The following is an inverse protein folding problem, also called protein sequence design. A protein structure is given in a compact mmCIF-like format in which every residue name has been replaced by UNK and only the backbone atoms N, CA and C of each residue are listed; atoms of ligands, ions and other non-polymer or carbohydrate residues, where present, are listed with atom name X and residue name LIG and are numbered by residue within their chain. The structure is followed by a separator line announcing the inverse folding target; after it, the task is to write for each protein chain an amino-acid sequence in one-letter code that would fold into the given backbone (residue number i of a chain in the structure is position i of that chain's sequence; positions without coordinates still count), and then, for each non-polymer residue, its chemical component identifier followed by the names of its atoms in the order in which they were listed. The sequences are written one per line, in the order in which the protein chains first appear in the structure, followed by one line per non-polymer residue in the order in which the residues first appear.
data_IF_139145372241
#
_entry.id   IF_139145372241
#
_cell.length_a   1.000
_cell.length_b   1.000
_cell.length_c   1.000
_cell.angle_alpha   90.00
_cell.angle_beta   90.00
_cell.angle_gamma   90.00
#
_symmetry.space_group_name_H-M   'P 1'
#
loop_
_entity.id
_entity.type
_entity.pdbx_description
1 polymer ?
#
# COMPACT_ATOMS: atom_id res chain seq x y z
N UNK A 1 -11.41 -22.02 -2.92
CA UNK A 1 -11.30 -21.72 -4.48
C UNK A 1 -9.74 -21.36 -5.06
N UNK A 2 -9.45 -21.87 -5.46
CA UNK A 2 -8.36 -21.38 -6.13
C UNK A 2 -8.58 -21.63 -7.86
N UNK A 3 -8.11 -20.26 -8.39
CA UNK A 3 -8.60 -19.63 -9.55
C UNK A 3 -7.80 -20.36 -10.52
N UNK A 4 -7.76 -21.07 -11.54
CA UNK A 4 -6.93 -21.60 -13.07
C UNK A 4 -6.21 -19.91 -13.51
N UNK A 5 -6.89 -19.06 -13.50
CA UNK A 5 -6.94 -17.77 -14.30
C UNK A 5 -6.09 -16.88 -13.59
N UNK A 6 -5.88 -16.81 -11.85
CA UNK A 6 -4.97 -15.82 -11.22
C UNK A 6 -4.48 -16.56 -10.37
N UNK A 7 -2.68 -16.22 -10.25
CA UNK A 7 -1.82 -16.44 -9.38
C UNK A 7 -2.03 -15.18 -7.55
N UNK A 8 -3.25 -15.59 -6.89
CA UNK A 8 -2.77 -14.39 -5.64
C UNK A 8 -2.07 -14.64 -4.89
N UNK A 9 -0.57 -13.95 -4.82
CA UNK A 9 0.60 -13.69 -4.53
C UNK A 9 0.36 -13.36 -2.98
N UNK A 10 -0.65 -12.86 -2.64
CA UNK A 10 -0.79 -12.69 -1.08
C UNK A 10 -1.21 -14.12 -0.15
N UNK A 11 -2.55 -15.10 -1.57
CA UNK A 11 -2.46 -16.05 -0.61
C UNK A 11 -1.36 -16.94 -0.53
N UNK A 12 -0.53 -16.96 -1.37
CA UNK A 12 0.65 -17.62 -1.53
C UNK A 12 1.74 -17.35 -0.73
N UNK A 13 1.97 -16.36 -0.31
CA UNK A 13 3.11 -15.52 0.55
C UNK A 13 2.55 -15.87 2.33
N UNK A 14 1.19 -15.81 2.19
CA UNK A 14 0.78 -16.17 3.40
C UNK A 14 1.46 -17.82 3.95
N UNK A 15 0.88 -18.41 3.18
CA UNK A 15 1.16 -20.26 3.39
C UNK A 15 2.81 -20.35 3.47
N UNK A 16 3.46 -19.10 3.29
CA UNK A 16 5.49 -19.68 3.16
C UNK A 16 5.70 -19.11 4.58
N UNK A 17 6.95 -20.29 4.84
CA UNK A 17 7.85 -19.43 6.43
C UNK A 17 8.38 -18.44 5.85
N UNK A 18 8.31 -17.20 7.33
CA UNK A 18 9.35 -15.77 6.95
C UNK A 18 10.32 -16.11 7.38
N UNK A 19 10.88 -16.81 7.87
CA UNK A 19 12.54 -17.02 8.68
C UNK A 19 13.18 -17.80 7.54
N UNK A 20 12.55 -18.67 6.96
CA UNK A 20 13.15 -19.21 5.56
C UNK A 20 12.81 -18.84 4.32
N UNK A 21 11.75 -18.69 4.09
CA UNK A 21 11.32 -17.61 2.41
C UNK A 21 11.28 -16.31 2.68
N UNK A 22 12.02 -15.84 3.14
CA UNK A 22 11.64 -14.27 3.02
C UNK A 22 11.88 -13.77 1.39
N UNK A 23 12.72 -13.68 1.49
CA UNK A 23 13.52 -13.49 -0.12
C UNK A 23 12.48 -13.99 -0.99
N UNK A 24 11.68 -15.38 -1.05
CA UNK A 24 10.98 -15.41 -2.30
C UNK A 24 9.34 -14.68 -2.17
N UNK A 25 9.25 -14.44 -0.73
CA UNK A 25 8.02 -13.77 -0.14
C UNK A 25 7.90 -12.24 -1.11
N UNK A 26 9.51 -12.01 -0.37
CA UNK A 26 10.17 -9.89 -1.11
C UNK A 26 10.03 -10.18 -2.60
N UNK A 27 10.59 -11.19 -3.29
CA UNK A 27 10.94 -11.53 -5.19
C UNK A 27 9.49 -11.36 -5.61
N UNK A 28 8.66 -12.35 -5.26
CA UNK A 28 7.08 -12.59 -5.29
C UNK A 28 6.29 -11.24 -5.28
N UNK A 29 6.13 -10.54 -3.90
CA UNK A 29 5.35 -8.77 -4.25
C UNK A 29 5.93 -8.15 -5.15
N UNK A 30 7.48 -8.56 -5.35
CA UNK A 30 8.13 -7.06 -5.71
C UNK A 30 7.58 -6.40 -7.07
N UNK A 31 6.96 -7.54 -8.19
CA UNK A 31 6.25 -6.78 -9.11
C UNK A 31 4.97 -8.31 -9.97
N UNK A 32 4.25 -7.44 -9.50
CA UNK A 32 2.97 -8.89 -9.95
C UNK A 32 2.89 -8.01 -10.94
N UNK A 33 1.67 -9.07 -11.86
CA UNK A 33 1.30 -8.35 -13.46
C UNK A 33 -0.08 -7.19 -13.28
N UNK A 34 -1.00 -7.55 -11.97
CA UNK A 34 -1.98 -6.66 -11.56
C UNK A 34 -1.85 -6.60 -9.89
N UNK A 35 -1.74 -4.99 -9.52
CA UNK A 35 -2.10 -4.35 -8.37
C UNK A 35 -3.16 -4.07 -8.12
N UNK A 36 -4.07 -4.30 -7.04
CA UNK A 36 -5.13 -3.76 -6.46
C UNK A 36 -4.65 -2.63 -5.41
N UNK A 37 -4.78 -1.74 -5.17
CA UNK A 37 -4.74 -1.25 -3.63
C UNK A 37 -5.42 0.39 -3.60
N UNK A 38 -5.32 0.61 -2.76
CA UNK A 38 -5.85 2.30 -1.86
C UNK A 38 -4.89 2.96 -1.67
N UNK A 39 -5.33 4.57 -1.45
CA UNK A 39 -4.42 5.18 -1.46
C UNK A 39 -4.69 5.96 0.87
N UNK A 40 -3.38 6.48 1.13
CA UNK A 40 -4.26 6.89 2.16
C UNK A 40 -4.58 8.63 2.37
N UNK A 41 -4.35 9.42 1.26
CA UNK A 41 -4.79 10.69 0.83
C UNK A 41 -4.54 10.78 -0.55
N UNK A 42 -5.68 11.55 -1.33
CA UNK A 42 -5.48 12.34 -2.52
C UNK A 42 -5.31 13.85 -2.17
N UNK A 43 -4.16 14.46 -2.69
CA UNK A 43 -5.06 16.19 -3.14
C UNK A 43 -5.19 16.82 -3.68
N UNK A 44 -6.04 17.41 -3.49
CA UNK A 44 -6.86 18.55 -4.27
C UNK A 44 -6.20 18.86 -5.70
N UNK A 45 -4.67 19.36 -5.58
CA UNK A 45 -3.83 18.99 -6.94
C UNK A 45 -3.18 17.54 -7.39
N UNK A 46 -4.15 16.74 -7.11
CA UNK A 46 -4.04 14.89 -7.75
C UNK A 46 -2.61 14.11 -7.25
N UNK A 47 -2.23 14.96 -6.28
CA UNK A 47 -0.96 13.99 -5.51
C UNK A 47 -1.66 12.94 -4.81
N UNK A 48 -1.01 11.24 -5.10
CA UNK A 48 -1.96 10.57 -3.86
C UNK A 48 -0.67 9.87 -3.12
N UNK A 49 -0.91 10.24 -2.14
CA UNK A 49 0.02 9.60 -0.48
C UNK A 49 -0.16 8.20 -0.17
N UNK A 50 0.63 7.27 -0.51
CA UNK A 50 0.82 6.39 0.38
C UNK A 50 1.72 5.64 1.74
N UNK A 51 1.28 5.60 2.34
CA UNK A 51 2.77 4.69 3.42
C UNK A 51 2.75 3.29 3.60
N UNK A 52 3.86 3.23 4.47
CA UNK A 52 3.96 1.35 4.88
C UNK A 52 4.89 1.30 5.56
N UNK A 53 4.21 0.38 6.54
CA UNK A 53 5.33 -0.13 7.64
C UNK A 53 6.35 -0.77 7.40
N UNK A 54 6.27 -1.56 5.85
CA UNK A 54 7.47 -2.93 5.70
C UNK A 54 7.96 -2.22 4.47
N UNK A 55 7.24 -1.85 3.68
CA UNK A 55 7.56 -1.17 2.27
C UNK A 55 7.41 -2.17 1.14
N UNK A 56 6.50 -3.20 2.02
CA UNK A 56 5.89 -4.36 0.73
C UNK A 56 5.22 -4.28 -0.57
N UNK A 57 4.19 -2.75 -0.24
CA UNK A 57 3.35 -2.20 -1.38
C UNK A 57 4.35 -1.02 -2.07
N UNK A 58 5.06 -0.47 -1.54
CA UNK A 58 6.00 0.94 -2.32
C UNK A 58 6.58 0.30 -3.52
N UNK A 59 7.16 -0.60 -3.66
CA UNK A 59 7.66 -0.88 -4.97
C UNK A 59 6.83 -1.53 -6.22
N UNK A 60 6.14 -1.91 -5.89
CA UNK A 60 4.87 -2.68 -6.70
C UNK A 60 3.88 -1.29 -7.25
N UNK A 61 3.60 -0.74 -6.22
CA UNK A 61 2.76 0.73 -6.59
C UNK A 61 4.00 1.72 -7.42
N UNK A 62 5.13 2.02 -6.82
CA UNK A 62 5.71 3.31 -7.39
C UNK A 62 6.18 2.50 -9.09
N UNK A 63 6.41 1.41 -9.56
CA UNK A 63 6.61 1.01 -10.62
C UNK A 63 6.88 -0.76 -10.76
N UNK A 64 6.84 -1.20 -9.82
CA UNK A 64 6.73 -2.52 -10.03
C UNK A 64 5.90 -3.43 -10.38
N UNK A 65 4.57 -2.98 -10.64
CA UNK A 65 3.27 -3.43 -10.75
C UNK A 65 2.78 -3.76 -12.21
N UNK A 66 3.00 -4.49 -12.82
CA UNK A 66 2.70 -3.97 -14.02
C UNK A 66 1.09 -3.24 -14.79
N UNK A 67 0.26 -3.74 -14.34
CA UNK A 67 -1.05 -2.54 -13.92
C UNK A 67 -1.19 -2.32 -12.34
N UNK A 68 -1.46 -1.12 -12.41
CA UNK A 68 -1.99 -0.51 -11.02
C UNK A 68 -3.53 -0.19 -11.01
N UNK A 69 -4.53 -0.57 -10.04
CA UNK A 69 -5.77 -0.25 -10.31
C UNK A 69 -5.50 0.06 -8.79
N UNK A 70 -6.00 1.47 -8.90
CA UNK A 70 -6.12 2.53 -7.61
C UNK A 70 -8.02 2.40 -7.12
N UNK A 71 -8.12 1.83 -5.78
CA UNK A 71 -9.38 2.08 -5.69
C UNK A 71 -9.46 3.11 -4.24
N UNK A 72 -9.81 4.72 -4.68
CA UNK A 72 -9.75 5.11 -3.48
C UNK A 72 -11.75 5.45 -3.38
N UNK A 73 -11.64 6.31 -2.03
CA UNK A 73 -12.88 6.34 -1.66
C UNK A 73 -13.06 8.01 -1.56
N UNK A 74 -14.48 8.75 -1.68
CA UNK A 74 -13.87 10.41 -1.59
C UNK A 74 -13.90 10.93 -0.47
N UNK A 75 -13.62 10.22 0.79
CA UNK A 75 -13.56 10.82 2.02
C UNK A 75 -11.72 10.76 1.95
N UNK A 76 -11.07 10.52 0.97
CA UNK A 76 -9.55 10.44 1.41
C UNK A 76 -9.26 12.13 0.36
N UNK A 77 -10.11 12.44 -0.22
CA UNK A 77 -9.66 13.43 -1.02
C UNK A 77 -9.13 15.01 0.35
N UNK A 78 -8.41 15.81 0.07
CA UNK A 78 -7.70 16.23 0.99
C UNK A 78 -6.96 17.45 0.40
N UNK A 79 -7.42 19.27 0.69
CA UNK A 79 -6.53 19.94 0.51
C UNK A 79 -5.22 19.98 0.02
N UNK A 80 -4.26 19.92 0.75
CA UNK A 80 -2.97 19.78 0.81
C UNK A 80 -2.04 18.53 1.07
N UNK A 81 -0.86 18.47 0.90
CA UNK A 81 0.08 17.22 1.44
C UNK A 81 0.14 17.70 3.13
N UNK A 82 -0.29 18.85 3.95
CA UNK A 82 0.02 18.73 4.96
C UNK A 82 -1.11 17.98 5.81
N UNK A 83 -2.10 18.68 5.26
CA UNK A 83 -3.58 17.35 5.88
C UNK A 83 -3.26 16.17 5.21
N UNK A 84 -3.01 15.65 4.12
CA UNK A 84 -2.85 14.38 3.94
C UNK A 84 -1.79 14.15 4.87
N UNK A 85 -0.25 13.77 5.60
CA UNK A 85 0.05 13.91 7.07
C UNK A 85 -0.44 13.72 7.80
N UNK A 86 -1.42 14.98 8.47
CA UNK A 86 -2.13 14.82 9.54
C UNK A 86 -3.54 13.95 9.43
N UNK A 87 -4.41 13.51 8.31
CA UNK A 87 -4.69 12.43 7.91
C UNK A 87 -4.62 10.95 8.03
N UNK A 88 -2.88 10.35 7.96
CA UNK A 88 -2.44 9.83 8.00
C UNK A 88 -2.47 9.24 9.66
N UNK A 89 -1.48 10.65 10.29
CA UNK A 89 -1.42 10.03 11.94
C UNK A 89 -2.17 10.14 12.73
N UNK A 90 -3.29 11.11 12.54
CA UNK A 90 -4.57 11.18 13.66
C UNK A 90 -5.78 10.29 13.00
N UNK A 91 -6.09 9.48 11.93
CA UNK A 91 -7.01 9.38 11.84
C UNK A 91 -6.62 7.69 10.84
N UNK A 92 -5.61 7.48 10.38
CA UNK A 92 -5.12 6.32 9.74
C UNK A 92 -4.67 5.40 10.45
N UNK A 93 -3.64 6.05 11.27
CA UNK A 93 -2.92 4.74 12.72
C UNK A 93 -3.49 4.23 13.20
N UNK A 94 -4.45 5.71 13.96
CA UNK A 94 -5.22 5.09 15.14
C UNK A 94 -6.37 3.79 14.54
N UNK A 95 -6.94 4.12 13.10
CA UNK A 95 -8.03 3.25 12.75
C UNK A 95 -6.95 1.36 12.22
N UNK A 96 -6.08 1.84 12.26
CA UNK A 96 -5.41 0.25 11.75
C UNK A 96 -4.65 -0.27 12.94
N UNK A 97 -4.14 0.74 13.74
CA UNK A 97 -4.03 -0.10 14.91
C UNK A 97 -5.17 -0.87 15.78
N UNK A 98 -6.24 -0.10 15.63
CA UNK A 98 -7.59 -0.87 16.25
C UNK A 98 -7.92 -2.23 15.49
N UNK A 99 -7.78 -2.09 14.14
CA UNK A 99 -7.94 -3.19 13.07
C UNK A 99 -7.22 -3.92 13.27
N UNK A 100 -5.76 -4.02 13.75
CA UNK A 100 -4.71 -4.95 13.94
C UNK A 100 -5.01 -5.63 15.41
N UNK A 101 -5.85 -4.41 16.16
CA UNK A 101 -5.51 -4.80 18.15
C UNK A 101 -4.29 -5.33 18.75
N UNK A 102 -3.43 -4.03 18.07
CA UNK A 102 -2.16 -3.57 18.58
C UNK A 102 -2.56 -2.19 19.44
N UNK A 103 -1.37 -2.28 20.24
CA UNK A 103 -1.04 -1.26 21.30
C UNK A 103 -1.01 0.23 20.39
N UNK A 104 -1.31 1.31 20.99
CA UNK A 104 -1.32 2.46 20.85
C UNK A 104 0.28 2.55 20.15
N UNK A 105 0.55 3.35 19.12
CA UNK A 105 1.82 4.17 18.45
C UNK A 105 2.83 2.55 18.25
N UNK A 106 2.17 1.30 17.88
CA UNK A 106 2.87 0.24 17.20
C UNK A 106 3.20 0.49 15.87
N UNK A 107 2.01 0.96 14.82
CA UNK A 107 1.68 1.40 13.52
C UNK A 107 2.81 2.85 13.33
N UNK A 108 3.47 2.18 12.56
CA UNK A 108 4.23 3.61 12.39
C UNK A 108 4.41 4.00 10.59
N UNK A 109 4.46 5.14 10.64
CA UNK A 109 4.81 5.66 8.78
C UNK A 109 5.96 6.07 8.55
N UNK A 110 6.40 4.41 8.07
CA UNK A 110 8.17 3.95 8.21
C UNK A 110 8.97 4.54 6.67
N UNK A 111 7.52 4.42 5.63
CA UNK A 111 8.23 4.13 4.16
C UNK A 111 7.02 5.17 3.37
N UNK A 112 7.16 6.09 2.71
CA UNK A 112 5.82 6.97 2.08
C UNK A 112 5.88 7.24 0.87
N UNK A 113 5.45 6.86 -0.13
CA UNK A 113 5.10 7.79 -1.42
C UNK A 113 4.11 8.34 -1.74
N UNK A 114 4.24 9.43 -2.68
CA UNK A 114 3.95 10.59 -3.41
C UNK A 114 4.02 10.41 -4.77
N UNK A 115 2.49 9.81 -5.29
CA UNK A 115 2.40 9.69 -6.95
C UNK A 115 1.71 11.30 -7.38
N UNK A 116 2.88 11.79 -8.10
CA UNK A 116 2.14 13.14 -9.31
C UNK A 116 1.52 12.32 -10.29
N UNK A 117 1.98 11.56 -10.72
CA UNK A 117 1.23 11.25 -12.10
C UNK A 117 2.14 9.86 -12.80
N UNK A 118 1.76 9.03 -14.20
CA UNK A 118 2.01 8.64 -14.34
C UNK A 118 3.27 9.67 -16.04
N UNK A 119 4.51 8.70 -16.57
CA UNK A 119 4.98 9.40 -17.16
C UNK A 119 4.37 8.90 -18.93
N UNK A 120 3.26 10.04 -19.63
CA UNK A 120 3.57 9.85 -20.87
C UNK A 120 4.16 10.45 -21.27
N UNK A 121 4.97 9.59 -22.53
CA UNK A 121 5.35 10.39 -23.67
C UNK A 121 4.95 11.07 -24.40
#
# INVERSE_FOLDING_TARGET
MDNENYDFIRRRTLKMDRNTQRDEMRKAGAAPDIMVNSAHAVTQAGQIVMTSATGSQIGPIASGAGKLILVIGSQKVVPDLDTAFRRIEDYVIPYEEDRLHVAHGVAKMNRTLILEGDHTP
#
